data_IF_379599846824
#
_entry.id   IF_379599846824
#
_cell.length_a   1.000
_cell.length_b   1.000
_cell.length_c   1.000
_cell.angle_alpha   90.00
_cell.angle_beta   90.00
_cell.angle_gamma   90.00
#
_symmetry.space_group_name_H-M   'P 1'
#
loop_
_entity.id
_entity.type
_entity.pdbx_description
1 polymer ?
#
# COMPACT_ATOMS: atom_id res chain seq x y z
N UNK A 1 -9.47 42.74 -27.97
CA UNK A 1 -8.65 43.34 -29.37
C UNK A 1 -7.60 42.75 -29.26
N UNK A 2 -6.76 41.95 -30.68
CA UNK A 2 -5.50 41.53 -30.80
C UNK A 2 -4.66 40.11 -29.95
N UNK A 3 -4.59 39.35 -30.98
CA UNK A 3 -3.23 38.32 -31.05
C UNK A 3 -2.56 38.79 -31.86
N UNK A 4 -1.40 38.66 -31.92
CA UNK A 4 -0.48 37.61 -32.35
C UNK A 4 0.87 37.63 -32.11
N UNK A 5 1.59 36.37 -32.02
CA UNK A 5 2.65 35.81 -32.73
C UNK A 5 3.03 34.96 -32.60
N UNK A 6 2.82 33.77 -33.57
CA UNK A 6 3.85 32.41 -33.46
C UNK A 6 5.50 33.05 -33.67
N UNK A 7 6.04 31.74 -33.22
CA UNK A 7 7.78 31.85 -34.04
C UNK A 7 7.84 30.38 -33.57
N UNK A 8 8.11 29.42 -34.66
CA UNK A 8 8.56 28.07 -35.21
C UNK A 8 9.89 27.78 -34.94
N UNK A 9 10.78 26.71 -35.07
CA UNK A 9 11.96 26.38 -34.60
C UNK A 9 12.79 25.93 -35.62
N UNK A 10 14.16 26.48 -35.22
CA UNK A 10 15.43 26.07 -36.05
C UNK A 10 15.67 24.98 -35.59
N UNK A 11 15.99 23.80 -37.05
CA UNK A 11 16.70 22.93 -36.82
C UNK A 11 18.39 23.09 -37.54
N UNK A 12 19.20 22.70 -36.87
CA UNK A 12 20.01 22.22 -37.29
C UNK A 12 21.03 21.07 -37.43
N UNK A 13 20.58 20.57 -38.36
CA UNK A 13 21.42 19.05 -39.37
C UNK A 13 23.12 19.31 -39.09
N UNK A 14 23.75 18.24 -38.71
CA UNK A 14 25.24 18.24 -38.84
C UNK A 14 25.47 16.45 -39.08
N UNK A 15 25.91 16.05 -40.19
CA UNK A 15 26.79 16.27 -41.21
C UNK A 15 27.63 14.89 -41.17
N UNK A 16 27.12 13.89 -41.94
CA UNK A 16 27.52 12.40 -41.88
C UNK A 16 29.65 13.10 -42.58
N UNK A 17 30.58 11.97 -42.19
CA UNK A 17 31.70 11.76 -42.38
C UNK A 17 31.57 10.02 -42.67
N UNK A 18 31.62 9.98 -44.08
CA UNK A 18 32.42 8.44 -44.85
C UNK A 18 33.77 8.71 -44.60
N UNK A 19 34.79 7.68 -44.26
CA UNK A 19 35.90 7.48 -44.58
C UNK A 19 35.76 6.19 -45.43
N UNK A 20 35.95 5.85 -46.54
CA UNK A 20 36.72 4.71 -47.26
C UNK A 20 38.20 4.60 -46.90
N UNK A 21 38.64 2.77 -46.60
CA UNK A 21 39.67 2.95 -47.30
C UNK A 21 39.55 1.34 -47.35
N UNK A 22 40.37 0.85 -48.85
CA UNK A 22 40.43 -0.72 -49.52
C UNK A 22 41.29 -1.46 -49.23
N UNK A 23 41.56 -2.55 -49.47
CA UNK A 23 42.79 -3.09 -49.99
C UNK A 23 42.67 -4.63 -49.29
N UNK A 24 42.51 -5.55 -50.56
CA UNK A 24 43.43 -6.88 -50.76
C UNK A 24 43.80 -7.73 -49.68
N UNK A 25 42.73 -9.15 -49.77
CA UNK A 25 43.39 -9.91 -50.45
C UNK A 25 43.87 -11.16 -50.00
N UNK A 26 43.65 -12.20 -49.70
CA UNK A 26 44.52 -13.61 -49.95
C UNK A 26 43.15 -14.79 -49.56
N UNK A 27 43.11 -15.35 -50.95
CA UNK A 27 42.93 -17.24 -50.63
C UNK A 27 42.84 -17.84 -49.23
N UNK A 28 41.69 -18.86 -49.96
CA UNK A 28 40.89 -19.95 -49.42
C UNK A 28 42.16 -20.94 -48.45
N UNK A 29 41.27 -21.26 -47.82
CA UNK A 29 41.49 -22.73 -47.16
C UNK A 29 40.25 -23.16 -46.52
N UNK A 30 39.71 -24.44 -47.26
CA UNK A 30 38.70 -25.37 -46.88
C UNK A 30 39.13 -26.08 -45.60
N UNK A 31 38.60 -26.03 -44.53
CA UNK A 31 38.53 -26.63 -43.37
C UNK A 31 37.14 -26.87 -42.84
N UNK A 32 37.20 -28.32 -43.38
CA UNK A 32 35.49 -28.32 -42.67
C UNK A 32 35.44 -28.62 -40.95
N UNK A 33 35.51 -27.65 -40.36
CA UNK A 33 34.92 -27.61 -38.99
C UNK A 33 33.64 -28.49 -38.47
N UNK A 34 33.77 -29.55 -38.25
CA UNK A 34 32.45 -29.61 -37.37
C UNK A 34 31.93 -28.82 -36.43
N UNK A 35 31.13 -28.41 -36.17
CA UNK A 35 30.67 -27.80 -35.16
C UNK A 35 29.85 -29.24 -34.61
N UNK A 36 30.46 -29.37 -33.25
CA UNK A 36 29.66 -30.00 -32.24
C UNK A 36 28.61 -29.05 -32.21
N UNK A 37 27.10 -29.62 -32.33
CA UNK A 37 25.83 -28.84 -31.68
C UNK A 37 26.33 -29.20 -30.29
N UNK A 38 26.72 -28.72 -29.35
CA UNK A 38 26.93 -28.98 -28.07
C UNK A 38 25.12 -29.28 -27.14
N UNK A 39 24.70 -30.60 -27.31
CA UNK A 39 23.06 -30.84 -26.81
C UNK A 39 23.00 -30.01 -25.41
N UNK A 40 22.00 -28.70 -25.62
CA UNK A 40 21.62 -28.25 -24.77
C UNK A 40 21.10 -29.26 -23.30
N UNK A 41 22.01 -29.20 -22.33
CA UNK A 41 21.19 -30.22 -21.49
C UNK A 41 19.75 -29.65 -20.75
N UNK A 42 18.80 -30.86 -21.40
CA UNK A 42 17.99 -30.46 -21.19
C UNK A 42 17.81 -30.33 -19.37
N UNK A 43 17.01 -28.80 -18.80
CA UNK A 43 16.78 -28.83 -17.84
C UNK A 43 16.09 -29.37 -16.87
N UNK A 44 16.31 -29.88 -15.96
CA UNK A 44 15.50 -30.79 -15.02
C UNK A 44 13.94 -30.32 -15.36
N UNK A 45 13.09 -30.95 -15.66
CA UNK A 45 11.84 -30.26 -15.58
C UNK A 45 11.39 -30.63 -13.72
N UNK A 46 10.98 -29.06 -13.58
CA UNK A 46 10.55 -28.81 -12.26
C UNK A 46 9.78 -29.28 -11.81
N UNK A 47 9.89 -29.82 -10.39
CA UNK A 47 8.60 -30.58 -9.69
C UNK A 47 7.31 -30.00 -9.58
N UNK A 48 6.60 -30.68 -9.91
CA UNK A 48 5.06 -30.13 -9.83
C UNK A 48 4.79 -29.30 -8.36
N UNK A 49 4.20 -28.58 -8.73
CA UNK A 49 3.87 -27.72 -7.34
C UNK A 49 2.33 -27.63 -6.87
N UNK A 50 2.19 -28.38 -6.08
CA UNK A 50 0.54 -28.64 -5.89
C UNK A 50 -0.44 -27.31 -4.75
N UNK A 51 -0.87 -26.58 -4.81
CA UNK A 51 -1.53 -25.23 -3.61
C UNK A 51 -2.78 -25.68 -3.75
N UNK A 52 -3.55 -25.75 -2.18
CA UNK A 52 -4.53 -25.39 -1.80
C UNK A 52 -5.51 -23.80 -1.63
N UNK A 53 -6.01 -23.37 -2.72
CA UNK A 53 -6.19 -22.10 -1.99
C UNK A 53 -7.62 -22.02 -1.63
N UNK A 54 -8.00 -21.15 -0.86
CA UNK A 54 -9.13 -20.90 0.00
C UNK A 54 -10.15 -19.42 -0.22
N UNK A 55 -11.50 -19.33 -0.93
CA UNK A 55 -11.57 -18.22 -1.19
C UNK A 55 -11.78 -17.34 -0.23
N UNK A 56 -12.03 -16.40 -0.83
CA UNK A 56 -11.92 -14.66 0.32
C UNK A 56 -12.99 -14.10 -0.34
N UNK A 57 -14.06 -13.53 0.18
CA UNK A 57 -14.37 -12.45 -0.32
C UNK A 57 -14.15 -11.10 -0.98
N UNK A 58 -14.48 -11.08 -2.15
CA UNK A 58 -13.95 -9.64 -2.84
C UNK A 58 -13.44 -8.72 -2.24
N UNK A 59 -12.47 -7.81 -3.04
CA UNK A 59 -11.62 -7.03 -1.97
C UNK A 59 -12.23 -5.69 -1.90
N UNK A 60 -13.10 -5.44 -3.44
CA UNK A 60 -14.40 -4.10 -3.60
C UNK A 60 -15.69 -4.80 -2.19
N UNK A 61 -16.20 -5.57 -1.82
CA UNK A 61 -17.00 -5.86 -0.91
C UNK A 61 -16.63 -5.67 0.53
N UNK A 62 -15.28 -6.24 0.61
CA UNK A 62 -14.72 -6.10 2.17
C UNK A 62 -14.38 -4.72 1.94
N UNK A 63 -13.64 -3.67 1.03
CA UNK A 63 -13.64 -1.90 1.19
C UNK A 63 -15.24 -1.29 1.20
N UNK A 64 -16.15 -1.80 0.69
CA UNK A 64 -17.33 -1.54 1.30
C UNK A 64 -17.72 -1.80 2.73
N UNK A 65 -17.77 -3.03 3.22
CA UNK A 65 -17.89 -3.54 4.28
C UNK A 65 -17.69 -2.65 5.42
N UNK A 66 -15.92 -2.05 5.26
CA UNK A 66 -14.74 -1.51 6.22
C UNK A 66 -15.16 -0.10 5.99
N UNK A 67 -15.87 0.17 5.36
CA UNK A 67 -16.09 2.19 4.76
C UNK A 67 -15.19 2.64 4.46
N UNK A 68 -14.01 1.43 3.83
CA UNK A 68 -12.53 2.10 3.50
C UNK A 68 -12.46 3.13 2.11
N UNK A 69 -11.65 3.55 1.85
CA UNK A 69 -11.76 4.51 0.49
C UNK A 69 -10.69 3.20 -0.28
N UNK A 70 -9.92 2.82 0.29
CA UNK A 70 -9.21 1.84 -0.82
C UNK A 70 -9.43 0.08 -0.27
N UNK A 71 -9.19 -0.57 -1.92
CA UNK A 71 -9.36 -2.02 -1.11
C UNK A 71 -8.10 -2.45 -1.50
N UNK A 72 -7.77 -3.90 -0.18
CA UNK A 72 -7.12 -4.08 -0.18
C UNK A 72 -6.43 -5.46 -1.17
N UNK A 73 -5.29 -5.78 -1.36
CA UNK A 73 -4.61 -7.22 -2.15
C UNK A 73 -5.96 -8.53 -1.96
N UNK A 74 -5.90 -8.93 -2.80
CA UNK A 74 -7.01 -10.30 -3.24
C UNK A 74 -6.12 -11.69 -3.31
N UNK A 75 -4.52 -11.20 -3.48
CA UNK A 75 -3.51 -11.98 -4.03
C UNK A 75 -3.35 -12.84 -3.08
N UNK A 76 -3.46 -14.54 -3.51
CA UNK A 76 -2.44 -15.42 -2.60
C UNK A 76 -1.16 -15.82 -3.66
N UNK A 77 0.04 -15.94 -2.99
CA UNK A 77 1.12 -15.56 -3.73
C UNK A 77 1.31 -17.46 -3.83
N UNK A 78 1.52 -18.02 -4.35
CA UNK A 78 2.02 -18.65 -4.67
C UNK A 78 3.87 -19.62 -4.62
N UNK A 79 4.51 -18.50 -4.57
CA UNK A 79 5.96 -18.28 -4.92
C UNK A 79 6.72 -19.03 -5.72
N UNK A 80 5.99 -18.69 -6.61
CA UNK A 80 6.02 -18.55 -7.88
C UNK A 80 6.70 -17.62 -8.88
N UNK A 81 7.55 -18.07 -9.87
CA UNK A 81 7.92 -17.26 -11.27
C UNK A 81 7.10 -17.70 -12.64
N UNK A 82 6.96 -16.88 -13.42
CA UNK A 82 6.48 -17.30 -14.89
C UNK A 82 7.61 -16.64 -15.80
N UNK A 83 8.43 -17.39 -16.29
CA UNK A 83 9.41 -16.84 -17.40
C UNK A 83 8.68 -15.92 -18.33
N UNK A 84 9.00 -14.84 -18.70
CA UNK A 84 8.47 -13.92 -20.07
C UNK A 84 8.42 -15.01 -21.56
N UNK A 85 7.06 -15.00 -22.10
CA UNK A 85 6.68 -15.91 -23.18
C UNK A 85 6.78 -17.56 -22.77
N UNK A 86 6.85 -18.23 -21.96
CA UNK A 86 7.05 -19.23 -21.52
C UNK A 86 5.56 -19.83 -21.10
N UNK A 87 5.01 -21.19 -21.99
CA UNK A 87 3.95 -21.84 -21.93
C UNK A 87 4.26 -22.39 -20.55
N UNK A 88 2.99 -21.98 -19.53
CA UNK A 88 2.44 -22.23 -17.89
C UNK A 88 1.27 -23.64 -18.06
N UNK A 89 1.75 -25.24 -18.14
CA UNK A 89 0.96 -25.61 -17.64
C UNK A 89 -0.13 -26.12 -16.00
N UNK A 90 -1.22 -25.67 -16.20
CA UNK A 90 -1.60 -26.11 -14.88
C UNK A 90 -3.24 -26.99 -14.59
N UNK A 91 -3.44 -27.31 -13.79
CA UNK A 91 -4.60 -28.36 -13.25
C UNK A 91 -5.14 -27.73 -12.75
N UNK A 92 -6.61 -27.23 -12.63
CA UNK A 92 -7.52 -27.41 -11.63
C UNK A 92 -8.54 -28.32 -11.03
N UNK A 93 -8.75 -28.20 -9.61
CA UNK A 93 -9.55 -28.64 -9.48
C UNK A 93 -10.51 -28.23 -8.44
N UNK A 94 -11.56 -27.87 -8.25
CA UNK A 94 -12.44 -27.40 -7.77
C UNK A 94 -12.87 -28.22 -7.04
N UNK A 95 -12.92 -27.49 -5.88
CA UNK A 95 -13.24 -28.46 -4.24
C UNK A 95 -14.46 -28.33 -4.16
N UNK A 96 -15.02 -27.32 -4.01
CA UNK A 96 -16.67 -26.69 -3.67
C UNK A 96 -16.85 -25.72 -4.98
N UNK A 97 -16.97 -25.99 -6.36
CA UNK A 97 -17.37 -25.45 -7.59
C UNK A 97 -16.77 -24.59 -8.04
N UNK A 98 -16.42 -23.40 -6.95
CA UNK A 98 -15.24 -22.27 -7.95
C UNK A 98 -14.01 -22.74 -8.38
N UNK A 99 -13.85 -21.54 -9.07
CA UNK A 99 -12.79 -21.37 -10.32
C UNK A 99 -11.70 -20.78 -10.11
N UNK A 100 -10.16 -20.58 -9.67
CA UNK A 100 -9.79 -19.57 -9.28
C UNK A 100 -9.22 -18.60 -10.96
N UNK A 101 -8.62 -17.29 -10.46
CA UNK A 101 -8.06 -16.31 -11.60
C UNK A 101 -6.42 -16.56 -11.60
N UNK A 102 -5.92 -16.94 -12.55
CA UNK A 102 -4.15 -16.76 -12.29
C UNK A 102 -3.93 -15.47 -12.78
N UNK A 103 -2.83 -14.96 -12.09
CA UNK A 103 -2.28 -13.40 -12.29
C UNK A 103 -0.83 -13.66 -11.69
N UNK A 104 -0.26 -12.84 -13.10
CA UNK A 104 1.22 -13.05 -13.77
C UNK A 104 1.80 -11.47 -13.44
N UNK A 105 3.04 -11.36 -12.85
CA UNK A 105 3.35 -10.03 -12.72
C UNK A 105 3.66 -9.30 -11.59
N UNK A 106 4.72 -8.10 -11.56
CA UNK A 106 4.50 -7.21 -10.34
C UNK A 106 3.80 -5.89 -10.21
N UNK A 107 3.38 -4.92 -9.66
CA UNK A 107 2.85 -3.74 -9.44
C UNK A 107 3.75 -2.83 -9.85
N UNK A 108 3.59 -1.79 -10.97
CA UNK A 108 3.82 -0.78 -11.61
C UNK A 108 5.57 -0.82 -11.77
N UNK A 109 6.22 -1.96 -12.11
CA UNK A 109 7.86 -2.04 -12.18
C UNK A 109 7.77 -2.49 -13.84
N UNK A 110 7.26 -2.44 -14.76
CA UNK A 110 7.07 -3.11 -15.91
C UNK A 110 7.12 -1.74 -17.02
N UNK A 111 7.23 -0.33 -16.46
CA UNK A 111 7.49 1.24 -17.27
C UNK A 111 5.65 1.02 -17.87
N UNK A 112 5.39 0.46 -18.90
CA UNK A 112 3.63 0.40 -19.61
C UNK A 112 2.94 -0.29 -18.60
N UNK A 113 3.53 -1.32 -18.55
CA UNK A 113 2.41 -1.89 -17.20
C UNK A 113 2.66 -1.99 -15.76
N UNK A 114 1.79 -1.47 -15.63
CA UNK A 114 1.26 -0.84 -14.24
C UNK A 114 0.75 -1.89 -12.95
N UNK A 115 0.11 -2.90 -14.06
CA UNK A 115 -0.46 -4.25 -13.71
C UNK A 115 -0.40 -5.50 -13.60
N UNK A 116 -0.59 -6.50 -12.95
CA UNK A 116 -0.20 -7.73 -13.09
C UNK A 116 -1.37 -8.18 -14.07
N UNK A 117 -1.23 -9.17 -14.58
CA UNK A 117 -2.07 -9.84 -15.78
C UNK A 117 -2.92 -10.82 -15.60
N UNK A 118 -4.19 -10.71 -15.68
CA UNK A 118 -5.20 -11.83 -15.24
C UNK A 118 -5.72 -12.82 -16.11
N UNK A 119 -5.56 -13.99 -15.75
CA UNK A 119 -5.92 -15.49 -16.49
C UNK A 119 -7.05 -16.26 -16.18
N UNK A 120 -8.31 -16.32 -16.46
CA UNK A 120 -9.20 -16.76 -16.09
C UNK A 120 -9.35 -18.29 -15.75
N UNK A 121 -9.16 -19.21 -15.31
CA UNK A 121 -9.11 -20.49 -15.35
C UNK A 121 -10.00 -21.24 -15.49
N UNK A 122 -10.15 -22.49 -16.08
CA UNK A 122 -11.49 -23.58 -16.06
C UNK A 122 -10.75 -25.15 -15.03
N UNK A 123 -11.88 -25.28 -14.80
CA UNK A 123 -11.36 -26.80 -14.03
C UNK A 123 -10.84 -27.70 -15.20
N UNK A 124 -9.61 -28.46 -14.86
CA UNK A 124 -9.00 -29.17 -15.27
C UNK A 124 -7.92 -28.51 -16.24
N UNK A 125 -6.97 -29.24 -17.18
CA UNK A 125 -6.17 -28.38 -17.90
C UNK A 125 -6.60 -27.02 -18.25
N UNK A 126 -5.17 -26.56 -18.04
CA UNK A 126 -5.02 -25.42 -18.70
C UNK A 126 -3.62 -24.89 -19.33
N UNK A 127 -3.42 -23.77 -20.18
CA UNK A 127 -2.12 -23.42 -20.63
C UNK A 127 -2.39 -22.18 -20.84
N UNK A 128 -1.64 -21.02 -20.03
CA UNK A 128 -0.86 -20.18 -20.04
C UNK A 128 0.17 -19.71 -20.15
N UNK A 129 0.02 -18.71 -21.31
CA UNK A 129 1.09 -18.57 -21.83
C UNK A 129 1.60 -16.04 -21.69
N UNK A 130 2.05 -15.83 -20.52
CA UNK A 130 2.56 -14.19 -20.25
C UNK A 130 3.91 -13.62 -21.17
N UNK A 131 3.43 -12.64 -21.35
CA UNK A 131 4.32 -12.35 -22.59
C UNK A 131 5.40 -11.23 -21.79
N UNK A 132 5.22 -10.84 -20.66
CA UNK A 132 6.07 -10.32 -19.67
C UNK A 132 6.54 -11.26 -18.64
N UNK A 133 6.26 -12.26 -18.25
CA UNK A 133 6.32 -12.56 -16.73
C UNK A 133 6.22 -12.16 -15.73
N UNK A 134 6.25 -13.05 -14.58
CA UNK A 134 6.27 -12.18 -13.31
C UNK A 134 5.82 -13.23 -12.09
N UNK A 135 5.88 -12.50 -10.88
CA UNK A 135 5.41 -13.38 -9.64
C UNK A 135 4.02 -14.23 -9.86
N UNK A 136 3.59 -15.12 -9.71
CA UNK A 136 2.49 -15.86 -9.79
C UNK A 136 1.26 -15.97 -8.72
N UNK A 137 0.43 -15.25 -8.61
CA UNK A 137 -0.76 -15.44 -7.59
C UNK A 137 -1.66 -15.86 -8.29
N UNK A 138 -2.61 -15.98 -7.14
CA UNK A 138 -3.91 -16.44 -7.24
C UNK A 138 -4.71 -16.29 -6.30
N UNK A 139 -6.23 -15.97 -7.50
CA UNK A 139 -7.30 -15.37 -6.66
C UNK A 139 -8.56 -16.05 -6.83
N UNK A 140 -9.64 -16.62 -5.42
CA UNK A 140 -10.67 -17.05 -5.83
C UNK A 140 -11.31 -16.26 -5.03
N UNK A 141 -12.90 -15.96 -5.83
CA UNK A 141 -14.10 -14.99 -4.90
C UNK A 141 -14.95 -16.13 -4.35
N UNK A 142 -15.36 -16.11 -2.68
CA UNK A 142 -16.38 -16.39 -2.23
C UNK A 142 -16.01 -16.63 -0.73
N UNK A 143 -16.76 -17.28 -0.06
CA UNK A 143 -16.52 -17.57 1.71
C UNK A 143 -15.65 -18.59 2.45
N UNK A 144 -14.74 -19.22 1.57
CA UNK A 144 -14.19 -20.26 2.20
C UNK A 144 -14.04 -21.62 1.47
N UNK A 145 -15.20 -21.40 0.29
CA UNK A 145 -14.47 -22.61 -0.95
C UNK A 145 -13.15 -22.90 -1.25
N UNK A 146 -12.76 -23.93 -1.72
CA UNK A 146 -11.41 -24.40 -2.03
C UNK A 146 -11.24 -24.89 -3.25
N UNK A 147 -9.71 -24.55 -4.11
CA UNK A 147 -9.86 -25.83 -4.99
C UNK A 147 -8.17 -26.20 -5.24
N UNK A 148 -7.57 -26.68 -5.46
CA UNK A 148 -6.65 -27.09 -5.80
C UNK A 148 -6.26 -26.88 -6.87
N UNK A 149 -4.84 -25.93 -7.24
CA UNK A 149 -4.15 -25.69 -8.78
C UNK A 149 -2.90 -26.23 -8.63
N UNK A 150 -2.37 -27.19 -9.64
CA UNK A 150 -1.29 -27.89 -10.04
C UNK A 150 -0.48 -27.40 -10.81
N UNK A 151 0.23 -26.82 -10.33
CA UNK A 151 1.66 -26.16 -11.87
C UNK A 151 2.18 -27.23 -12.64
N UNK A 152 2.22 -27.95 -13.63
CA UNK A 152 2.64 -28.88 -14.14
C UNK A 152 4.21 -28.79 -14.64
N UNK A 153 4.08 -27.36 -15.25
CA UNK A 153 5.13 -27.07 -16.05
C UNK A 153 5.13 -25.58 -16.41
N UNK A 154 6.56 -24.72 -16.70
CA UNK A 154 6.67 -23.54 -17.39
C UNK A 154 6.71 -22.28 -16.02
N UNK A 155 6.67 -22.59 -14.68
CA UNK A 155 7.04 -21.65 -13.71
C UNK A 155 8.73 -21.93 -13.46
N UNK A 156 9.70 -21.60 -12.50
CA UNK A 156 10.57 -21.44 -11.38
C UNK A 156 10.21 -21.27 -10.30
N UNK A 157 10.47 -21.64 -9.45
CA UNK A 157 10.80 -21.79 -7.94
C UNK A 157 11.61 -20.25 -7.43
N UNK A 158 10.62 -19.41 -6.61
CA UNK A 158 11.21 -17.83 -6.11
C UNK A 158 11.46 -18.06 -5.07
N UNK A 159 12.64 -17.05 -4.41
CA UNK A 159 12.99 -17.13 -2.97
C UNK A 159 11.65 -16.33 -2.38
N UNK A 160 11.66 -16.90 -1.15
CA UNK A 160 10.47 -16.85 0.13
C UNK A 160 11.07 -16.70 0.95
N UNK A 161 10.87 -16.51 1.91
CA UNK A 161 10.97 -15.98 3.55
C UNK A 161 9.43 -16.32 4.03
N UNK A 162 8.76 -16.86 4.18
CA UNK A 162 7.94 -17.23 4.99
C UNK A 162 8.38 -17.23 6.92
N UNK A 163 7.56 -16.11 7.55
CA UNK A 163 7.09 -16.02 8.99
C UNK A 163 7.24 -17.47 10.05
N UNK A 164 7.90 -17.83 10.50
CA UNK A 164 7.42 -18.92 11.28
C UNK A 164 8.22 -20.64 10.71
N UNK A 165 8.17 -20.13 9.58
CA UNK A 165 8.76 -21.80 8.56
C UNK A 165 10.13 -21.27 7.54
N UNK A 166 10.44 -20.71 7.23
CA UNK A 166 12.13 -20.52 6.86
C UNK A 166 12.79 -19.71 7.60
N UNK A 167 13.84 -20.59 7.59
CA UNK A 167 14.97 -19.88 8.42
C UNK A 167 15.61 -18.57 7.57
N UNK A 168 16.71 -18.10 8.04
CA UNK A 168 17.59 -17.41 7.34
C UNK A 168 18.48 -17.82 6.69
N UNK A 169 18.88 -19.01 7.19
CA UNK A 169 19.85 -20.15 6.34
C UNK A 169 19.26 -20.30 5.31
N UNK A 170 18.05 -20.78 5.13
CA UNK A 170 17.51 -21.27 4.16
C UNK A 170 16.65 -20.44 3.12
N UNK A 171 16.66 -18.86 3.75
CA UNK A 171 16.72 -18.05 3.02
C UNK A 171 17.58 -17.80 2.11
N UNK A 172 18.89 -17.78 2.85
CA UNK A 172 20.04 -17.43 2.06
C UNK A 172 20.42 -18.15 0.98
N UNK A 173 20.43 -19.39 1.56
CA UNK A 173 20.54 -20.71 0.63
C UNK A 173 19.37 -20.81 -1.34
N UNK A 174 18.09 -19.80 -0.79
CA UNK A 174 17.16 -19.93 -2.26
C UNK A 174 17.47 -18.53 -2.57
N UNK A 175 18.04 -16.99 -1.92
CA UNK A 175 18.88 -16.06 -3.14
C UNK A 175 20.18 -16.50 -4.00
N UNK A 176 21.04 -17.53 -3.23
CA UNK A 176 21.98 -17.83 -4.13
C UNK A 176 21.96 -19.06 -4.97
N UNK A 177 20.61 -19.70 -4.89
CA UNK A 177 20.70 -21.02 -5.88
C UNK A 177 19.24 -20.76 -6.90
N UNK A 178 18.10 -19.88 -6.79
CA UNK A 178 16.82 -19.81 -7.09
C UNK A 178 17.07 -18.36 -8.30
N UNK A 179 17.92 -18.19 -8.84
CA UNK A 179 18.47 -16.95 -9.54
C UNK A 179 17.43 -17.01 -10.71
N UNK A 180 17.40 -17.78 -11.05
CA UNK A 180 16.05 -17.92 -12.57
C UNK A 180 14.99 -16.75 -12.01
N UNK A 181 14.74 -16.58 -11.38
CA UNK A 181 13.22 -15.34 -10.62
C UNK A 181 13.79 -14.52 -10.62
N UNK A 182 13.65 -13.09 -11.15
CA UNK A 182 14.28 -12.17 -10.92
C UNK A 182 13.52 -11.14 -9.84
N UNK A 183 12.39 -11.40 -9.00
CA UNK A 183 11.84 -11.36 -7.75
C UNK A 183 12.15 -12.39 -6.42
N UNK A 184 11.58 -11.84 -4.93
CA UNK A 184 11.24 -12.72 -4.15
C UNK A 184 9.96 -11.91 -3.44
N UNK A 185 10.11 -12.62 -2.46
CA UNK A 185 8.77 -12.19 -1.64
C UNK A 185 9.37 -12.99 0.09
N UNK A 186 8.46 -11.60 0.64
CA UNK A 186 8.77 -12.29 2.39
C UNK A 186 6.96 -12.09 2.50
N UNK A 187 6.72 -13.23 3.24
CA UNK A 187 5.69 -13.50 3.79
C UNK A 187 5.16 -13.26 4.67
N UNK A 188 3.97 -13.07 5.75
CA UNK A 188 3.76 -12.92 7.00
C UNK A 188 2.12 -13.35 7.23
N UNK A 189 1.50 -13.71 8.33
CA UNK A 189 -0.01 -13.84 8.12
C UNK A 189 -1.31 -12.87 7.48
N UNK A 190 -0.24 -11.52 7.91
CA UNK A 190 -1.32 -9.94 7.12
C UNK A 190 -0.38 -9.66 5.84
N UNK A 191 0.96 -10.20 5.72
CA UNK A 191 1.87 -9.38 5.08
C UNK A 191 2.56 -10.38 3.78
N UNK A 192 2.64 -10.07 2.49
CA UNK A 192 3.00 -9.95 1.48
C UNK A 192 3.60 -8.89 1.02
N UNK A 193 5.29 -9.00 0.67
CA UNK A 193 6.07 -7.92 0.54
C UNK A 193 6.72 -8.81 -1.01
N UNK A 194 6.62 -8.01 -2.01
CA UNK A 194 6.93 -8.42 -3.44
C UNK A 194 8.28 -7.34 -3.65
N UNK A 195 9.68 -7.76 -3.85
CA UNK A 195 10.43 -6.93 -4.02
C UNK A 195 11.77 -7.86 -5.13
N UNK A 196 12.08 -6.48 -5.89
CA UNK A 196 13.10 -7.34 -7.28
C UNK A 196 14.19 -7.85 -6.33
N UNK A 197 14.44 -8.89 -6.94
CA UNK A 197 15.64 -9.45 -6.75
C UNK A 197 17.47 -8.98 -5.88
N UNK A 198 16.67 -7.65 -6.65
CA UNK A 198 18.34 -6.86 -6.86
C UNK A 198 18.23 -6.29 -5.46
N UNK A 199 16.79 -5.71 -5.49
CA UNK A 199 16.24 -4.53 -3.92
C UNK A 199 16.71 -5.26 -2.88
N UNK A 200 16.36 -7.04 -3.08
CA UNK A 200 16.56 -7.94 -1.61
C UNK A 200 18.20 -8.01 -1.07
N UNK A 201 18.57 -8.36 -2.04
CA UNK A 201 20.02 -8.39 -2.07
C UNK A 201 20.74 -7.10 -1.19
N UNK A 202 20.30 -6.28 -1.17
CA UNK A 202 20.87 -4.70 -0.70
C UNK A 202 20.93 -5.25 0.93
N UNK A 203 19.74 -6.03 0.65
CA UNK A 203 19.45 -5.77 2.54
C UNK A 203 19.01 -7.49 2.98
N UNK A 204 20.20 -8.56 2.02
CA UNK A 204 20.19 -9.61 2.57
C UNK A 204 20.66 -10.07 3.89
N UNK A 205 21.46 -9.44 4.77
CA UNK A 205 21.69 -9.58 6.07
C UNK A 205 20.79 -9.06 7.08
N UNK A 206 19.14 -8.87 6.69
CA UNK A 206 18.67 -8.42 7.71
C UNK A 206 18.10 -9.60 8.46
N UNK A 207 17.30 -9.43 9.61
CA UNK A 207 16.24 -10.56 10.20
C UNK A 207 15.27 -10.01 9.42
N UNK A 208 14.72 -11.26 8.78
CA UNK A 208 13.27 -10.98 7.98
C UNK A 208 12.51 -11.65 9.13
N UNK A 209 12.31 -12.26 9.84
CA UNK A 209 11.47 -12.83 11.13
C UNK A 209 11.43 -11.33 11.98
N UNK A 210 12.41 -10.76 12.43
CA UNK A 210 12.29 -9.49 12.83
C UNK A 210 11.39 -8.50 12.53
N UNK A 211 11.91 -8.22 11.15
CA UNK A 211 11.41 -7.15 10.51
C UNK A 211 9.75 -7.24 10.23
N UNK A 212 9.67 -9.13 9.56
CA UNK A 212 7.65 -9.59 9.06
C UNK A 212 7.53 -9.38 10.86
N UNK A 213 8.09 -9.68 12.18
CA UNK A 213 7.13 -9.30 12.99
C UNK A 213 6.82 -8.03 13.41
N UNK A 214 7.65 -7.32 12.83
CA UNK A 214 7.29 -5.60 13.22
C UNK A 214 6.58 -5.04 11.95
N UNK A 215 6.00 -5.55 11.04
CA UNK A 215 5.17 -5.04 9.75
C UNK A 215 3.95 -5.59 10.63
N UNK A 216 3.73 -6.95 11.40
CA UNK A 216 2.71 -7.37 11.54
C UNK A 216 2.68 -6.71 12.98
N UNK A 217 3.02 -5.97 13.68
CA UNK A 217 2.87 -5.00 14.96
C UNK A 217 2.47 -4.29 14.56
N UNK A 218 2.59 -3.14 12.98
CA UNK A 218 2.49 -1.83 12.77
C UNK A 218 0.65 -2.08 11.92
N UNK A 219 0.43 -3.55 11.29
CA UNK A 219 -0.54 -3.66 11.49
C UNK A 219 -1.55 -4.09 12.16
N UNK A 220 -1.37 -4.86 13.32
CA UNK A 220 -2.16 -4.58 14.53
C UNK A 220 -2.17 -3.22 14.54
N UNK A 221 -1.63 -2.62 15.11
CA UNK A 221 -1.75 -0.87 15.32
C UNK A 221 -2.96 -0.41 14.54
N UNK A 222 -2.58 -0.66 13.44
CA UNK A 222 -3.87 0.08 12.21
C UNK A 222 -5.15 -0.47 12.63
N UNK A 223 -5.03 -1.94 12.70
CA UNK A 223 -6.21 -2.86 12.61
C UNK A 223 -7.18 -1.93 13.90
N UNK A 224 -6.18 -2.14 15.50
CA UNK A 224 -6.61 -1.48 16.57
C UNK A 224 -7.37 -0.58 17.00
N UNK A 225 -6.58 0.54 16.18
CA UNK A 225 -7.12 2.01 16.06
C UNK A 225 -8.55 2.45 14.97
N UNK A 226 -8.56 1.05 14.48
CA UNK A 226 -9.89 1.31 13.24
C UNK A 226 -11.02 0.53 13.78
N UNK A 227 -10.54 -0.21 15.13
CA UNK A 227 -11.44 -1.11 16.09
C UNK A 227 -12.33 -2.00 15.29
N UNK A 228 -11.24 -3.01 14.62
CA UNK A 228 -11.41 -4.29 13.82
C UNK A 228 -10.94 -5.20 14.69
N UNK A 229 -11.93 -5.28 15.99
CA UNK A 229 -11.30 -6.44 16.74
C UNK A 229 -12.49 -7.84 17.05
N UNK A 230 -13.18 -7.95 15.63
CA UNK A 230 -14.01 -8.57 15.50
C UNK A 230 -15.71 -8.99 16.56
N UNK A 231 -15.57 -7.41 17.55
CA UNK A 231 -16.91 -7.49 18.23
C UNK A 231 -18.42 -7.93 17.52
N UNK A 232 -18.11 -6.97 16.15
CA UNK A 232 -19.45 -7.74 15.08
C UNK A 232 -19.00 -8.34 13.69
N UNK A 233 -19.50 -8.61 12.49
CA UNK A 233 -19.11 -9.45 11.78
C UNK A 233 -18.60 -7.96 10.56
N UNK A 234 -19.03 -6.67 10.88
CA UNK A 234 -18.33 -5.54 10.21
C UNK A 234 -17.59 -4.93 10.32
N UNK A 235 -16.95 -5.56 11.90
CA UNK A 235 -15.98 -5.10 11.94
C UNK A 235 -14.77 -6.29 12.39
N UNK A 236 -14.73 -7.29 12.06
CA UNK A 236 -13.51 -8.14 11.31
C UNK A 236 -12.40 -7.48 10.37
N UNK A 237 -11.20 -8.03 10.65
CA UNK A 237 -10.10 -7.63 9.95
C UNK A 237 -10.59 -8.08 8.23
N UNK A 238 -10.21 -7.37 7.17
CA UNK A 238 -10.29 -7.46 6.16
C UNK A 238 -10.10 -9.23 5.46
N UNK A 239 -9.85 -9.93 4.81
CA UNK A 239 -9.79 -10.98 4.13
C UNK A 239 -8.47 -10.50 3.66
N UNK A 240 -7.40 -11.58 3.89
CA UNK A 240 -6.48 -11.48 2.96
C UNK A 240 -5.15 -10.46 3.42
N UNK A 241 -3.68 -10.87 3.08
CA UNK A 241 -2.72 -9.61 3.56
C UNK A 241 -2.77 -8.24 2.62
N UNK A 242 -1.95 -7.46 3.55
CA UNK A 242 -1.72 -6.41 2.63
C UNK A 242 -0.13 -6.23 2.11
N UNK A 243 -0.50 -5.91 0.44
CA UNK A 243 0.45 -6.11 -0.27
C UNK A 243 1.19 -4.90 -0.07
N UNK A 244 3.02 -4.60 0.05
CA UNK A 244 3.64 -4.04 -0.03
C UNK A 244 4.32 -4.47 -1.26
N UNK A 245 4.86 -3.53 -1.93
CA UNK A 245 5.69 -3.63 -3.45
C UNK A 245 7.24 -3.09 -3.83
N UNK A 246 7.78 -3.05 -4.44
CA UNK A 246 8.93 -2.66 -5.03
C UNK A 246 8.02 -2.24 -6.13
N UNK A 247 8.49 -0.87 -6.19
CA UNK A 247 8.29 0.25 -7.79
C UNK A 247 8.97 0.51 -8.47
N UNK A 248 9.04 0.43 -9.67
CA UNK A 248 10.14 0.67 -10.29
C UNK A 248 10.24 2.85 -10.58
N UNK A 249 8.67 3.65 -10.13
CA UNK A 249 8.60 4.65 -10.09
C UNK A 249 7.55 4.97 -9.24
N UNK A 250 8.11 6.12 -9.03
CA UNK A 250 6.74 7.02 -8.25
C UNK A 250 6.92 8.79 -8.43
N UNK A 251 5.64 9.33 -8.51
CA UNK A 251 5.70 11.02 -8.58
C UNK A 251 6.30 11.62 -8.01
N UNK A 252 7.15 12.73 -8.81
CA UNK A 252 8.12 13.43 -8.57
C UNK A 252 7.74 14.37 -7.22
N UNK A 253 8.17 13.92 -5.96
CA UNK A 253 8.46 14.40 -4.74
C UNK A 253 7.42 13.67 -3.31
N UNK A 254 7.32 12.23 -4.09
CA UNK A 254 6.65 11.02 -3.52
C UNK A 254 7.78 10.25 -3.17
N UNK A 255 7.31 9.72 -1.84
CA UNK A 255 8.99 8.56 -1.07
C UNK A 255 8.11 7.17 -1.19
N UNK A 256 6.58 7.09 -1.58
CA UNK A 256 6.07 5.87 -1.39
C UNK A 256 4.29 6.57 -1.58
N UNK A 257 3.60 5.28 -1.99
CA UNK A 257 2.13 5.29 -2.52
C UNK A 257 1.36 4.33 -2.15
N UNK A 258 0.42 4.35 -1.68
CA UNK A 258 -0.82 3.58 -1.40
C UNK A 258 -2.00 4.08 -2.82
N UNK A 259 -2.86 2.77 -3.08
CA UNK A 259 -3.30 2.26 -3.99
C UNK A 259 -4.34 1.14 -3.76
N UNK A 260 -5.09 0.90 -4.77
CA UNK A 260 -6.00 -0.29 -4.24
C UNK A 260 -5.41 -1.33 -5.14
N UNK A 261 -5.08 -2.45 -3.68
CA UNK A 261 -4.25 -3.39 -4.19
C UNK A 261 -3.03 -3.43 -3.47
N UNK A 262 -2.87 -2.62 -3.53
CA UNK A 262 -0.95 -2.42 -2.92
C UNK A 262 -0.57 -1.42 -2.49
N UNK A 263 0.65 -1.12 -1.79
CA UNK A 263 1.51 0.09 -1.05
C UNK A 263 2.46 -0.09 -2.04
N UNK A 264 3.43 1.14 -3.17
CA UNK A 264 4.07 0.84 -3.81
C UNK A 264 5.45 1.60 -2.72
N UNK A 265 6.96 1.04 -2.94
CA UNK A 265 8.14 1.52 -2.58
C UNK A 265 8.81 1.63 -3.45
N UNK A 266 9.81 2.60 -4.20
CA UNK A 266 10.86 2.59 -4.74
C UNK A 266 11.81 1.85 -4.21
N UNK A 267 12.93 1.90 -4.90
CA UNK A 267 14.27 1.24 -4.46
C UNK A 267 15.12 2.22 -3.02
N UNK A 268 14.86 3.13 -3.71
CA UNK A 268 15.44 4.20 -2.68
C UNK A 268 14.61 4.28 -1.24
N UNK A 269 13.85 3.84 -0.96
CA UNK A 269 13.07 3.79 0.17
C UNK A 269 13.04 2.32 0.54
N UNK A 270 13.43 1.47 0.17
CA UNK A 270 13.54 -0.32 0.80
C UNK A 270 14.05 -0.29 2.46
N UNK A 271 15.01 0.75 2.20
CA UNK A 271 15.96 0.74 3.50
C UNK A 271 15.29 1.41 5.01
N UNK A 272 13.74 1.67 4.15
CA UNK A 272 12.83 2.23 5.49
C UNK A 272 11.80 0.94 5.56
N UNK A 273 11.60 0.52 4.29
CA UNK A 273 10.54 -0.62 4.66
C UNK A 273 11.10 -2.22 4.50
N UNK A 274 11.98 -2.12 4.73
CA UNK A 274 12.61 -3.38 3.98
C UNK A 274 13.96 -3.95 5.42
N UNK A 275 13.76 -2.83 6.68
CA UNK A 275 15.01 -3.12 7.23
C UNK A 275 14.35 -3.04 8.81
N UNK A 276 14.63 -3.71 10.10
CA UNK A 276 14.16 -3.18 11.51
C UNK A 276 14.54 -2.25 11.58
N UNK A 277 15.88 -1.74 11.33
CA UNK A 277 15.95 -0.41 11.80
C UNK A 277 15.43 0.78 11.19
N UNK A 278 15.49 0.90 9.73
CA UNK A 278 14.65 1.90 8.60
C UNK A 278 13.50 1.86 9.32
N UNK A 279 12.89 0.47 9.54
CA UNK A 279 11.46 1.09 9.41
C UNK A 279 10.93 0.95 11.34
N UNK A 280 11.96 0.73 12.24
CA UNK A 280 11.63 1.58 13.93
C UNK A 280 11.86 3.56 13.74
N UNK A 281 13.23 3.90 12.48
CA UNK A 281 13.55 5.32 12.53
C UNK A 281 12.93 5.62 11.80
N UNK A 282 12.97 5.58 10.72
CA UNK A 282 12.00 6.45 9.45
C UNK A 282 11.16 5.59 8.76
N UNK A 283 10.08 4.57 9.62
CA UNK A 283 9.24 4.11 8.86
C UNK A 283 8.23 4.61 8.81
N UNK A 284 7.72 6.01 9.00
CA UNK A 284 6.91 6.91 9.05
C UNK A 284 6.21 6.73 7.36
N UNK A 285 6.66 6.43 6.45
CA UNK A 285 5.89 6.30 5.04
C UNK A 285 5.31 4.75 5.11
N UNK A 286 6.06 3.77 5.23
CA UNK A 286 5.10 2.67 5.76
C UNK A 286 4.27 2.45 6.51
N UNK A 287 4.22 3.59 7.31
CA UNK A 287 2.57 3.35 8.24
C UNK A 287 1.42 4.38 7.75
N UNK A 288 2.30 5.22 7.11
CA UNK A 288 1.40 6.02 6.57
C UNK A 288 0.88 5.46 5.27
N UNK A 289 1.50 4.62 3.77
CA UNK A 289 0.68 4.15 3.11
C UNK A 289 -0.29 3.06 3.79
N UNK A 290 0.19 2.27 4.78
CA UNK A 290 -0.69 0.95 5.21
C UNK A 290 -1.96 1.99 5.29
N UNK A 291 -2.08 3.38 6.03
CA UNK A 291 -2.87 3.93 6.60
C UNK A 291 -3.99 4.20 5.63
N UNK A 292 -3.93 4.64 4.69
CA UNK A 292 -4.56 4.98 3.23
C UNK A 292 -5.49 3.88 3.03
N UNK A 293 -4.93 2.01 3.48
CA UNK A 293 -5.79 1.09 3.71
C UNK A 293 -6.73 0.83 4.53
N UNK A 294 -6.83 1.85 5.22
CA UNK A 294 -7.35 1.92 6.50
C UNK A 294 -8.68 3.70 6.63
N UNK A 295 -8.09 4.12 6.00
CA UNK A 295 -8.96 5.62 5.49
C UNK A 295 -10.56 5.26 5.29
N UNK A 296 -11.31 5.96 6.33
CA UNK A 296 -12.78 5.58 5.92
C UNK A 296 -13.39 7.05 5.08
N UNK A 297 -14.28 6.82 3.92
CA UNK A 297 -15.02 8.02 3.02
C UNK A 297 -15.31 9.09 3.65
N UNK A 298 -16.17 8.63 5.23
CA UNK A 298 -16.74 9.64 5.68
C UNK A 298 -16.90 11.24 6.01
N UNK A 299 -15.37 10.60 6.89
CA UNK A 299 -14.41 12.06 7.03
C UNK A 299 -13.01 12.10 6.90
N UNK A 300 -13.28 11.84 5.49
CA UNK A 300 -12.01 12.51 4.57
C UNK A 300 -12.61 12.91 3.54
N UNK A 301 -11.96 14.48 4.09
CA UNK A 301 -12.69 15.69 3.07
C UNK A 301 -11.31 15.73 1.95
N UNK A 302 -11.83 16.32 0.93
CA UNK A 302 -10.11 16.45 -0.33
C UNK A 302 -9.28 16.46 0.17
N UNK A 303 -9.50 17.38 1.09
CA UNK A 303 -7.89 18.20 1.42
C UNK A 303 -6.81 18.05 2.52
N UNK A 304 -7.96 16.77 2.91
CA UNK A 304 -7.59 16.03 4.31
C UNK A 304 -6.50 14.54 4.08
N UNK A 305 -6.83 13.87 2.60
CA UNK A 305 -6.30 12.78 2.52
C UNK A 305 -5.52 12.41 3.09
N UNK A 306 -4.30 13.57 3.15
CA UNK A 306 -2.93 13.40 3.59
C UNK A 306 -2.62 13.55 5.22
N UNK A 307 -4.02 14.05 5.90
CA UNK A 307 -3.97 14.27 6.88
C UNK A 307 -4.54 13.14 8.01
N UNK A 308 -5.62 12.85 7.60
CA UNK A 308 -6.69 11.61 8.18
C UNK A 308 -6.02 10.30 8.22
N UNK A 309 -5.02 10.17 7.39
CA UNK A 309 -4.36 9.05 7.60
C UNK A 309 -3.31 8.99 8.55
N UNK A 310 -2.70 9.72 8.74
CA UNK A 310 -1.63 9.96 9.82
C UNK A 310 -2.11 10.00 11.32
N UNK A 311 -3.75 9.76 11.49
CA UNK A 311 -4.28 8.87 13.08
C UNK A 311 -3.43 8.06 12.96
N UNK A 312 -3.50 6.90 12.07
CA UNK A 312 -2.93 5.33 11.83
C UNK A 312 -1.46 5.85 11.99
N UNK A 313 -0.72 6.87 11.36
CA UNK A 313 0.85 6.78 11.38
C UNK A 313 1.06 6.99 13.26
N UNK A 314 0.86 7.94 13.67
CA UNK A 314 0.88 8.24 15.33
C UNK A 314 0.20 7.54 16.15
N UNK A 315 -0.77 6.04 15.81
CA UNK A 315 -1.14 4.66 16.42
C UNK A 315 0.45 4.02 16.62
N UNK A 316 0.81 3.68 15.24
CA UNK A 316 1.55 2.89 15.09
C UNK A 316 3.14 3.77 15.87
N UNK A 317 3.30 4.88 15.64
CA UNK A 317 4.35 5.27 16.86
C UNK A 317 4.70 5.05 17.78
N UNK A 318 2.95 5.18 18.79
CA UNK A 318 2.73 4.86 19.94
C UNK A 318 3.15 3.57 20.43
N UNK A 319 2.43 2.78 19.53
CA UNK A 319 2.88 0.85 19.60
C UNK A 319 4.22 0.79 19.89
N UNK A 320 4.94 1.29 18.59
CA UNK A 320 6.30 1.47 19.07
C UNK A 320 7.38 2.23 19.93
N UNK A 321 6.59 2.50 20.84
CA UNK A 321 7.27 3.38 21.77
C UNK A 321 8.21 4.50 21.67
N UNK A 322 8.13 5.41 19.95
CA UNK A 322 8.55 6.47 19.17
C UNK A 322 7.49 7.65 19.54
N UNK A 323 8.54 8.83 19.70
CA UNK A 323 7.86 9.70 20.01
C UNK A 323 6.86 10.48 19.18
N UNK A 324 5.78 11.31 19.19
CA UNK A 324 5.02 12.00 18.36
C UNK A 324 6.01 12.50 17.02
N UNK A 325 5.69 12.74 15.91
CA UNK A 325 5.88 13.43 14.86
C UNK A 325 6.17 15.36 15.02
N UNK A 326 4.26 15.27 15.94
CA UNK A 326 3.95 16.36 16.38
C UNK A 326 4.48 17.41 17.43
N UNK A 327 5.33 16.52 17.79
CA UNK A 327 6.74 16.72 18.83
C UNK A 327 7.78 17.46 18.25
N UNK A 328 8.11 16.70 17.15
CA UNK A 328 9.46 17.23 16.32
C UNK A 328 9.46 18.75 16.01
N UNK A 329 10.55 20.05 16.28
CA UNK A 329 10.59 20.89 16.28
C UNK A 329 11.00 21.21 14.99
N UNK A 330 10.12 22.50 14.81
CA UNK A 330 10.80 23.13 13.31
C UNK A 330 11.81 24.13 13.14
N UNK A 331 13.03 23.26 12.30
CA UNK A 331 13.98 24.62 13.03
C UNK A 331 14.17 26.03 11.97
N UNK A 332 13.35 26.24 10.96
CA UNK A 332 12.82 27.32 11.01
C UNK A 332 12.50 28.24 12.07
N UNK A 333 10.92 27.53 12.91
CA UNK A 333 10.45 28.29 13.82
C UNK A 333 10.93 28.18 15.20
N UNK A 334 11.30 27.33 15.77
CA UNK A 334 11.94 26.33 16.58
C UNK A 334 10.64 26.05 17.56
N UNK A 335 9.46 26.02 16.87
CA UNK A 335 8.04 25.36 17.46
C UNK A 335 7.35 23.89 17.12
N UNK A 336 6.77 23.22 17.80
CA UNK A 336 6.30 22.02 17.70
C UNK A 336 5.03 22.52 16.83
N UNK A 337 4.41 21.42 16.04
CA UNK A 337 2.87 21.51 15.51
C UNK A 337 1.92 21.91 16.32
N UNK A 338 2.11 21.79 17.60
CA UNK A 338 0.89 22.12 18.66
C UNK A 338 1.23 23.51 18.90
N UNK A 339 2.45 23.91 18.99
CA UNK A 339 2.73 25.46 19.50
C UNK A 339 2.87 26.59 18.41
N UNK A 340 2.77 25.93 17.05
CA UNK A 340 2.80 26.53 15.76
C UNK A 340 0.95 27.02 15.85
N UNK A 341 0.04 25.67 16.04
CA UNK A 341 -1.09 26.12 15.11
C UNK A 341 -2.33 27.06 16.45
N UNK A 342 -1.42 26.31 17.92
CA UNK A 342 -1.89 27.64 18.80
C UNK A 342 -1.51 28.81 18.41
N UNK A 343 -0.25 29.48 18.30
CA UNK A 343 -0.15 30.54 17.38
C UNK A 343 -1.27 31.94 16.77
N UNK A 344 -1.55 30.73 16.02
CA UNK A 344 -2.40 31.26 14.94
C UNK A 344 -4.05 31.14 15.59
N UNK A 345 -4.37 30.86 16.23
CA UNK A 345 -5.75 30.86 17.17
C UNK A 345 -6.02 32.61 17.27
N UNK A 346 -7.49 32.85 16.65
CA UNK A 346 -8.53 34.23 16.70
C UNK A 346 -7.31 35.00 15.64
N UNK A 347 -6.81 34.78 14.75
CA UNK A 347 -6.37 35.63 13.98
C UNK A 347 -7.42 35.67 12.61
N UNK A 348 -7.21 37.25 12.03
CA UNK A 348 -8.00 37.30 11.18
C UNK A 348 -7.91 36.65 9.95
N UNK A 349 -9.10 36.15 9.54
CA UNK A 349 -8.98 35.43 8.11
C UNK A 349 -8.74 34.05 8.01
N UNK A 350 -8.59 33.36 9.49
CA UNK A 350 -8.22 31.90 10.00
C UNK A 350 -9.18 30.94 8.79
N UNK A 351 -8.71 30.18 8.12
CA UNK A 351 -9.07 28.79 8.00
C UNK A 351 -8.52 27.67 8.24
N UNK A 352 -9.35 26.48 8.40
CA UNK A 352 -8.64 24.99 8.68
C UNK A 352 -7.47 25.06 7.42
N UNK A 353 -8.37 24.98 6.65
CA UNK A 353 -7.60 24.15 5.06
C UNK A 353 -6.72 24.74 4.39
N UNK A 354 -6.60 26.53 4.76
CA UNK A 354 -5.50 27.29 4.31
C UNK A 354 -3.90 27.76 5.42
N UNK A 355 -4.52 28.23 6.30
CA UNK A 355 -3.74 28.49 7.24
C UNK A 355 -3.08 27.92 7.79
N UNK A 356 -3.31 26.55 7.72
CA UNK A 356 -2.53 25.06 8.56
C UNK A 356 -1.52 24.16 7.90
N UNK A 357 -0.53 24.31 8.01
CA UNK A 357 0.13 23.00 7.41
C UNK A 357 -0.33 21.84 7.63
N UNK A 358 0.12 20.48 6.93
CA UNK A 358 -0.12 19.44 7.35
C UNK A 358 0.30 18.32 8.53
N UNK A 359 1.16 18.91 9.37
CA UNK A 359 1.22 18.35 10.41
C UNK A 359 0.53 19.01 11.65
N UNK A 360 0.52 20.88 11.40
CA UNK A 360 -0.54 21.39 12.29
C UNK A 360 -1.59 21.00 12.15
N UNK A 361 -2.58 20.57 10.78
CA UNK A 361 -4.02 19.90 10.69
C UNK A 361 -4.16 18.81 11.40
N UNK A 362 -2.91 17.89 11.49
CA UNK A 362 -3.13 16.47 12.24
C UNK A 362 -3.42 16.80 13.95
N UNK A 363 -2.73 17.88 14.18
CA UNK A 363 -2.96 18.14 15.79
C UNK A 363 -4.35 18.12 16.19
N UNK A 364 -5.57 19.07 15.53
CA UNK A 364 -6.76 18.86 16.19
C UNK A 364 -7.34 17.23 16.49
N UNK A 365 -7.06 16.39 15.10
CA UNK A 365 -7.04 14.59 15.06
C UNK A 365 -6.46 14.44 16.54
N UNK A 366 -5.29 14.38 16.85
CA UNK A 366 -4.64 13.91 18.08
C UNK A 366 -5.04 14.55 19.54
N UNK A 367 -5.58 15.92 19.32
CA UNK A 367 -6.45 16.12 20.24
C UNK A 367 -7.68 15.67 21.02
N UNK A 368 -8.75 15.31 19.89
CA UNK A 368 -9.62 14.24 20.33
C UNK A 368 -9.53 13.00 21.05
N UNK A 369 -8.11 12.37 20.40
CA UNK A 369 -7.68 11.68 21.35
C UNK A 369 -6.99 11.77 22.42
N UNK A 370 -5.98 12.60 22.83
CA UNK A 370 -6.07 12.84 23.99
C UNK A 370 -6.95 13.93 25.39
N UNK A 371 -8.27 14.09 24.56
CA UNK A 371 -9.42 14.65 25.48
C UNK A 371 -10.15 13.87 25.68
N UNK A 372 -10.71 12.50 24.72
CA UNK A 372 -11.54 11.65 24.68
C UNK A 372 -11.21 9.93 25.15
N UNK A 373 -9.89 10.24 25.30
CA UNK A 373 -9.05 8.35 25.43
C UNK A 373 -8.65 7.66 24.26
N UNK A 374 -8.08 6.57 24.60
CA UNK A 374 -7.28 5.67 23.42
C UNK A 374 -8.59 5.19 22.65
N UNK A 375 -9.45 5.03 23.12
CA UNK A 375 -10.90 4.18 22.56
C UNK A 375 -11.55 5.16 21.43
N UNK A 376 -11.42 6.43 21.76
CA UNK A 376 -12.06 7.14 20.01
C UNK A 376 -11.96 7.00 19.56
N UNK A 377 -10.80 6.53 18.74
CA UNK A 377 -11.08 6.45 17.31
C UNK A 377 -11.32 4.76 16.80
N UNK A 378 -11.63 3.78 17.72
CA UNK A 378 -11.86 2.86 17.34
C UNK A 378 -13.27 3.29 17.92
N UNK A 379 -14.06 3.68 18.59
CA UNK A 379 -15.92 3.94 18.46
C UNK A 379 -15.75 4.42 17.33
N UNK A 380 -15.08 5.58 16.86
CA UNK A 380 -15.76 6.81 15.83
C UNK A 380 -15.51 5.86 14.47
N UNK A 381 -14.81 4.83 14.29
CA UNK A 381 -14.26 3.81 12.97
C UNK A 381 -15.80 2.89 13.06
N UNK A 382 -15.94 2.22 14.08
CA UNK A 382 -16.99 1.25 14.42
C UNK A 382 -18.31 1.92 14.07
N UNK A 383 -18.95 2.98 14.56
CA UNK A 383 -19.60 3.66 14.27
C UNK A 383 -19.84 4.19 12.31
N UNK A 384 -19.33 4.63 12.11
CA UNK A 384 -19.03 4.66 10.37
C UNK A 384 -19.16 3.38 9.76
N UNK A 385 -18.92 2.51 10.51
CA UNK A 385 -18.60 1.40 9.78
C UNK A 385 -20.12 0.62 9.93
N UNK A 386 -20.57 0.68 10.66
CA UNK A 386 -22.52 0.37 11.46
C UNK A 386 -23.22 1.10 10.42
N UNK A 387 -23.05 2.57 10.21
CA UNK A 387 -23.68 2.98 9.51
C UNK A 387 -23.70 3.76 7.84
N UNK A 388 -22.67 2.78 7.77
CA UNK A 388 -21.67 2.75 6.41
C UNK A 388 -22.58 3.81 5.49
N UNK A 389 -22.06 4.85 5.75
CA UNK A 389 -22.68 6.40 5.06
C UNK A 389 -22.16 6.72 3.71
N UNK A 390 -21.48 5.69 3.02
CA UNK A 390 -20.51 6.04 1.58
C UNK A 390 -21.14 7.00 0.72
N UNK A 391 -22.46 6.18 0.41
CA UNK A 391 -23.36 7.29 -0.14
C UNK A 391 -23.73 8.73 0.02
N UNK A 392 -23.45 9.22 1.05
CA UNK A 392 -23.61 10.44 1.30
C UNK A 392 -22.72 11.37 1.36
N UNK A 393 -21.47 10.29 1.30
CA UNK A 393 -20.14 11.54 1.35
C UNK A 393 -19.38 12.08 0.13
N UNK A 394 -19.86 12.50 -0.73
CA UNK A 394 -19.24 12.62 -1.70
C UNK A 394 -18.70 14.02 -2.14
N UNK A 395 -19.14 14.94 -1.18
CA UNK A 395 -19.04 16.11 -1.35
C UNK A 395 -18.51 16.65 0.10
N UNK A 396 -17.23 17.45 -0.27
CA UNK A 396 -16.20 17.70 0.95
C UNK A 396 -17.25 18.84 2.32
N UNK A 397 -17.96 19.40 2.06
CA UNK A 397 -19.24 19.84 2.88
C UNK A 397 -19.34 18.70 4.36
N UNK A 398 -19.95 17.61 3.20
CA UNK A 398 -21.21 16.68 4.11
C UNK A 398 -19.72 16.29 4.80
N UNK A 399 -18.24 15.86 4.41
CA UNK A 399 -17.35 15.21 4.92
C UNK A 399 -16.64 15.41 6.31
N UNK A 400 -16.84 17.09 6.22
CA UNK A 400 -16.41 18.16 7.44
C UNK A 400 -17.51 18.14 8.43
N UNK A 401 -18.71 17.86 8.24
CA UNK A 401 -19.59 18.07 8.82
C UNK A 401 -20.16 16.18 9.73
N UNK A 402 -19.52 15.25 8.92
CA UNK A 402 -19.59 14.08 9.40
C UNK A 402 -18.49 13.54 10.43
N UNK A 403 -17.16 14.40 10.08
CA UNK A 403 -16.30 14.44 11.23
C UNK A 403 -16.29 15.07 12.26
N UNK A 404 -17.07 16.48 12.28
CA UNK A 404 -17.66 17.05 13.66
C UNK A 404 -18.65 16.51 14.54
N UNK A 405 -19.65 16.37 13.14
CA UNK A 405 -20.78 15.14 13.98
C UNK A 405 -20.23 13.77 14.67
N UNK A 406 -19.85 12.69 14.28
CA UNK A 406 -19.36 11.42 14.44
C UNK A 406 -18.10 12.10 15.99
N UNK A 407 -17.95 12.92 16.11
CA UNK A 407 -16.67 13.17 16.70
C UNK A 407 -17.42 13.66 18.36
N UNK A 408 -18.69 14.23 18.27
CA UNK A 408 -19.40 14.80 18.83
C UNK A 408 -20.09 13.92 20.00
N UNK A 409 -20.65 12.83 19.15
CA UNK A 409 -21.96 12.32 18.82
C UNK A 409 -20.65 10.79 20.06
N UNK A 410 -19.34 10.74 19.72
CA UNK A 410 -18.48 9.83 19.95
C UNK A 410 -17.82 10.11 21.25
N UNK A 411 -17.54 11.64 21.47
CA UNK A 411 -17.45 12.86 22.87
C UNK A 411 -18.68 12.42 24.11
N UNK A 412 -19.74 12.60 23.42
CA UNK A 412 -20.64 12.53 24.02
C UNK A 412 -20.97 14.41 24.50
N UNK A 413 -19.92 15.22 23.58
CA UNK A 413 -20.00 16.16 23.67
C UNK A 413 -20.31 17.33 22.92
N UNK A 414 -20.75 18.82 22.96
CA UNK A 414 -20.67 19.71 21.55
C UNK A 414 -19.39 20.11 21.38
N UNK A 415 -18.83 19.14 20.01
CA UNK A 415 -17.31 19.86 19.73
C UNK A 415 -17.61 21.19 18.50
N UNK A 416 -18.77 21.92 18.63
CA UNK A 416 -18.98 23.16 17.43
C UNK A 416 -17.58 24.31 17.70
N UNK A 417 -17.64 24.56 19.30
CA UNK A 417 -16.59 25.63 19.73
C UNK A 417 -14.99 24.87 19.23
N UNK A 418 -14.83 23.79 19.39
CA UNK A 418 -13.48 23.19 18.92
C UNK A 418 -13.28 23.40 17.48
N UNK A 419 -14.24 22.44 16.69
CA UNK A 419 -13.49 22.50 15.62
C UNK A 419 -14.18 24.24 14.67
N UNK A 420 -15.23 24.76 14.86
CA UNK A 420 -15.69 25.87 14.19
C UNK A 420 -15.01 26.92 14.60
N UNK A 421 -14.96 27.30 15.98
CA UNK A 421 -14.37 28.62 16.52
C UNK A 421 -13.46 28.69 16.57
N UNK A 422 -12.41 27.79 17.28
CA UNK A 422 -10.96 27.46 17.54
C UNK A 422 -10.33 26.99 16.01
N UNK A 423 -10.45 26.07 15.58
CA UNK A 423 -9.85 25.25 14.35
C UNK A 423 -10.43 25.82 12.92
N UNK A 424 -11.58 26.91 12.99
CA UNK A 424 -11.91 27.09 11.43
C UNK A 424 -12.41 26.13 10.67
N UNK A 425 -12.91 25.45 10.81
CA UNK A 425 -13.25 24.22 10.05
C UNK A 425 -14.48 24.67 9.36
N UNK A 426 -14.37 24.41 8.01
CA UNK A 426 -15.22 25.20 7.34
C UNK A 426 -16.75 23.59 6.82
N UNK A 427 -17.46 24.70 8.32
CA UNK A 427 -18.43 23.80 8.55
C UNK A 427 -19.61 25.35 8.61
N UNK A 428 -20.78 24.66 7.61
CA UNK A 428 -21.58 25.53 7.23
C UNK A 428 -22.76 25.58 8.04
N UNK A 429 -23.91 26.21 7.68
CA UNK A 429 -24.86 26.60 8.76
C UNK A 429 -26.15 25.32 8.76
N UNK A 430 -25.67 24.58 8.03
CA UNK A 430 -26.35 23.08 8.16
C UNK A 430 -25.59 22.29 8.99
N UNK A 431 -24.60 22.26 8.81
CA UNK A 431 -23.69 21.16 10.10
C UNK A 431 -23.58 21.97 10.98
N UNK A 432 -23.53 23.47 11.38
CA UNK A 432 -23.79 24.05 12.97
C UNK A 432 -25.15 23.34 13.26
N UNK A 433 -26.47 23.62 13.13
CA UNK A 433 -27.82 23.71 13.01
C UNK A 433 -27.77 21.41 13.67
N UNK A 434 -26.98 20.56 12.52
CA UNK A 434 -26.89 19.50 12.81
C UNK A 434 -26.10 18.63 14.31
N UNK A 435 -24.99 20.09 14.29
CA UNK A 435 -24.16 19.55 15.72
C UNK A 435 -25.24 20.08 16.76
N UNK A 436 -25.91 21.39 16.49
CA UNK A 436 -26.62 21.86 17.99
C UNK A 436 -27.89 20.86 18.24
N UNK A 437 -28.62 20.20 16.80
CA UNK A 437 -29.62 19.37 17.37
C UNK A 437 -29.21 18.25 17.82
N UNK A 438 -27.96 18.02 18.09
CA UNK A 438 -26.90 16.38 19.14
C UNK A 438 -27.58 16.77 20.66
N UNK A 439 -27.96 17.85 21.36
CA UNK A 439 -28.24 18.78 22.16
C UNK A 439 -27.29 17.97 23.46
N UNK A 440 -25.86 18.21 22.76
CA UNK A 440 -24.37 17.66 23.64
C UNK A 440 -24.73 18.47 24.93
N UNK A 441 -23.65 18.08 25.98
CA UNK A 441 -23.15 19.53 26.82
C UNK A 441 -22.21 19.68 26.39
N UNK A 442 -21.23 20.95 26.67
CA UNK A 442 -19.88 21.37 26.61
C UNK A 442 -19.17 20.22 27.23
N UNK A 443 -17.70 20.26 26.43
CA UNK A 443 -16.58 19.46 26.67
C UNK A 443 -15.75 20.30 28.55
N UNK A 444 -15.98 19.39 29.40
CA UNK A 444 -15.19 19.79 30.45
C UNK A 444 -13.96 20.93 30.87
N UNK A 445 -13.24 20.34 29.62
CA UNK A 445 -12.11 21.27 28.95
C UNK A 445 -12.07 21.17 27.78
N UNK A 446 -11.54 21.99 27.13
CA UNK A 446 -11.28 22.70 25.69
C UNK A 446 -10.22 21.33 25.30
N UNK A 447 -10.38 20.83 24.61
CA UNK A 447 -9.57 19.73 23.73
C UNK A 447 -8.38 20.42 23.08
N UNK A 448 -8.50 21.86 22.53
CA UNK A 448 -7.75 22.52 21.74
C UNK A 448 -6.74 23.26 22.60
N UNK A 449 -6.89 23.14 24.11
CA UNK A 449 -5.90 22.95 25.10
C UNK A 449 -4.55 21.79 25.56
N UNK A 450 -5.15 20.82 24.80
CA UNK A 450 -4.09 19.27 25.41
C UNK A 450 -3.05 19.60 23.89
N UNK A 451 -1.71 19.15 24.60
CA UNK A 451 -0.64 18.31 23.98
C UNK A 451 -0.04 17.23 24.21
N UNK A 452 0.69 16.38 23.61
CA UNK A 452 1.24 15.02 23.56
C UNK A 452 2.06 15.47 24.68
#
# INVERSE_FOLDING_TARGET
MRKPSSSAPVSRSVGRRTVLAAGAGAVAALGATATSARAATARPAARPVSLTITARPAAEAERLRLAQALRGSEFQPTGLYAPAGTPLSLTVQPCDGLVPTLWIGAWDYYGEITEPRSYPLTAGANTVTDPHGGPVYLTLTGHGERAEVKFRSGTVPMPVFTLGRTTEADYQHQLDTLTAAPWVELHAPNTIMTLSREGALLYRGEDHAALLRLVETIIDSHARISGLDGSKPVHRRKAGPYHFTEVSKVPTGVGAYATHGYNGFPRAYLDRATTVEGLRTRGWGLYHELGHLHQQMAYKPGGLTEVTVNIYSLAAQRTLDQPSNLLTVDPATGLTAFQTSRAKFGTAGLTYEKSFGAYEKLVPLRQLELAFGDDFWPRLHKLVREENPQSDYTENDKRYRALATYSSRIAGYDLTGFFVDTWAFPIDAVGRAELSALNLPQPPVDPSTLTD
#
